data_IF_016732817231
#
_entry.id   IF_016732817231
#
_cell.length_a   1.000
_cell.length_b   1.000
_cell.length_c   1.000
_cell.angle_alpha   90.00
_cell.angle_beta   90.00
_cell.angle_gamma   90.00
#
_symmetry.space_group_name_H-M   'P 1'
#
loop_
_entity.id
_entity.type
_entity.pdbx_description
1 polymer ?
#
# COMPACT_ATOMS: atom_id res chain seq x y z
N UNK A 1 32.85 -34.73 32.57
CA UNK A 1 32.48 -33.63 32.04
C UNK A 1 30.83 -33.89 32.54
N UNK A 2 30.28 -33.12 33.24
CA UNK A 2 28.34 -32.97 33.58
C UNK A 2 28.13 -32.94 32.47
N UNK A 3 26.93 -33.56 32.17
CA UNK A 3 26.37 -34.66 31.34
C UNK A 3 24.65 -32.80 31.75
N UNK A 4 24.58 -32.09 31.16
CA UNK A 4 23.63 -31.16 31.00
C UNK A 4 22.00 -31.60 31.06
N UNK A 5 21.51 -31.41 32.34
CA UNK A 5 20.70 -32.36 32.58
C UNK A 5 19.28 -31.46 31.06
N UNK A 6 18.24 -32.70 31.22
CA UNK A 6 17.22 -32.48 29.90
C UNK A 6 16.74 -30.92 30.16
N UNK A 7 16.80 -30.67 31.54
CA UNK A 7 16.07 -29.44 32.05
C UNK A 7 16.58 -28.09 31.17
N UNK A 8 18.30 -28.16 31.73
CA UNK A 8 18.70 -27.36 31.55
C UNK A 8 18.98 -27.18 29.67
N UNK A 9 19.09 -27.86 28.93
CA UNK A 9 18.50 -28.11 27.45
C UNK A 9 17.67 -27.57 27.37
N UNK A 10 16.20 -28.00 27.74
CA UNK A 10 15.22 -27.27 27.40
C UNK A 10 14.69 -26.35 27.81
N UNK A 11 15.58 -25.71 29.21
CA UNK A 11 15.78 -24.10 28.91
C UNK A 11 16.62 -23.11 28.32
N UNK A 12 17.07 -23.96 27.55
CA UNK A 12 18.35 -23.00 26.93
C UNK A 12 17.43 -22.99 25.43
N UNK A 13 17.02 -24.05 25.11
CA UNK A 13 16.35 -23.88 23.64
C UNK A 13 15.04 -23.36 23.65
N UNK A 14 14.26 -22.89 24.71
CA UNK A 14 13.37 -21.75 25.22
C UNK A 14 13.97 -20.65 25.39
N UNK A 15 14.85 -20.47 25.92
CA UNK A 15 15.98 -19.44 25.90
C UNK A 15 16.04 -18.36 24.48
N UNK A 16 16.66 -19.54 23.62
CA UNK A 16 17.12 -19.64 22.39
C UNK A 16 16.07 -18.89 21.37
N UNK A 17 14.91 -19.27 21.88
CA UNK A 17 13.78 -19.43 21.16
C UNK A 17 12.60 -17.95 21.36
N UNK A 18 13.06 -17.59 22.50
CA UNK A 18 12.34 -16.19 23.10
C UNK A 18 13.29 -14.97 22.07
N UNK A 19 14.65 -15.37 22.48
CA UNK A 19 15.41 -14.51 21.52
C UNK A 19 15.04 -14.20 20.29
N UNK A 20 14.69 -15.34 19.77
CA UNK A 20 14.41 -15.41 17.78
C UNK A 20 13.03 -15.00 17.83
N UNK A 21 12.17 -15.04 18.47
CA UNK A 21 10.82 -14.22 18.18
C UNK A 21 11.06 -12.79 19.10
N UNK A 22 11.92 -12.35 19.34
CA UNK A 22 11.96 -10.82 20.15
C UNK A 22 12.35 -9.96 18.80
N UNK A 23 13.27 -10.63 17.97
CA UNK A 23 13.50 -10.07 17.11
C UNK A 23 12.75 -10.08 15.41
N UNK A 24 11.54 -10.81 15.62
CA UNK A 24 11.00 -10.57 14.24
C UNK A 24 9.64 -9.91 15.00
N UNK A 25 9.38 -9.66 16.02
CA UNK A 25 8.69 -8.89 16.27
C UNK A 25 8.05 -7.27 16.28
N UNK A 26 8.79 -6.77 15.18
CA UNK A 26 8.23 -5.71 14.73
C UNK A 26 6.75 -5.67 14.22
N UNK A 27 6.30 -5.20 14.99
CA UNK A 27 4.56 -5.51 14.94
C UNK A 27 4.38 -4.08 13.63
N UNK A 28 4.38 -4.91 12.48
CA UNK A 28 3.96 -4.04 10.90
C UNK A 28 2.36 -3.72 11.26
N UNK A 29 2.25 -2.51 11.12
CA UNK A 29 0.53 -2.49 10.95
C UNK A 29 0.11 -2.78 9.60
N UNK A 30 -1.21 -3.19 10.18
CA UNK A 30 -1.89 -4.18 9.34
C UNK A 30 -1.79 -3.70 7.35
N UNK A 31 -1.91 -2.33 7.49
CA UNK A 31 -2.15 -1.48 6.11
C UNK A 31 -0.16 -1.64 5.80
N UNK A 32 0.60 -1.68 6.29
CA UNK A 32 2.15 -1.95 5.58
C UNK A 32 2.27 -3.53 5.26
N UNK A 33 1.96 -4.13 5.82
CA UNK A 33 1.61 -5.52 5.79
C UNK A 33 1.53 -6.11 4.27
N UNK A 34 -0.17 -5.50 4.34
CA UNK A 34 -0.49 -5.74 2.58
C UNK A 34 -0.47 -4.95 2.06
N UNK A 35 0.49 -4.08 2.17
CA UNK A 35 0.96 -2.72 0.55
C UNK A 35 2.23 -3.69 0.42
N UNK A 36 2.83 -4.56 1.62
CA UNK A 36 4.02 -5.04 1.07
C UNK A 36 4.14 -6.91 0.61
N UNK A 37 2.90 -7.26 0.76
CA UNK A 37 2.55 -8.56 -0.20
C UNK A 37 1.90 -8.09 -1.90
N UNK A 38 1.30 -6.43 -1.83
CA UNK A 38 0.83 -6.94 -3.21
C UNK A 38 2.21 -5.82 -3.81
N UNK A 39 3.50 -5.70 -3.19
CA UNK A 39 4.61 -5.52 -4.26
C UNK A 39 5.21 -7.02 -4.52
N UNK A 40 5.19 -8.21 -3.45
CA UNK A 40 5.66 -9.49 -3.97
C UNK A 40 5.23 -10.24 -4.92
N UNK A 41 3.74 -9.97 -4.71
CA UNK A 41 2.80 -10.36 -5.56
C UNK A 41 3.02 -9.84 -6.74
N UNK A 42 3.64 -9.12 -7.45
CA UNK A 42 4.31 -9.02 -8.59
C UNK A 42 5.16 -9.31 -9.71
N UNK A 43 6.00 -10.34 -8.03
CA UNK A 43 7.19 -10.73 -8.33
C UNK A 43 7.15 -12.15 -8.61
N UNK A 44 6.62 -12.84 -7.80
CA UNK A 44 5.93 -14.26 -7.80
C UNK A 44 5.16 -14.72 -8.00
N UNK A 45 4.75 -15.30 -8.67
CA UNK A 45 3.38 -15.58 -9.36
C UNK A 45 2.72 -16.93 -8.34
N UNK A 46 3.53 -17.55 -7.52
CA UNK A 46 3.27 -18.77 -6.19
C UNK A 46 2.53 -17.78 -5.37
N UNK A 47 3.12 -16.91 -4.69
CA UNK A 47 2.19 -15.81 -3.62
C UNK A 47 0.95 -15.34 -4.24
N UNK A 48 1.19 -14.92 -5.93
CA UNK A 48 0.22 -13.98 -6.50
C UNK A 48 -1.53 -15.39 -6.38
N UNK A 49 -1.02 -16.82 -6.68
CA UNK A 49 -2.02 -17.42 -6.73
C UNK A 49 -2.40 -18.19 -5.54
N UNK A 50 -1.32 -18.14 -4.38
CA UNK A 50 -2.02 -18.39 -2.74
C UNK A 50 -2.70 -17.35 -1.92
N UNK A 51 -2.75 -16.04 -2.68
CA UNK A 51 -3.19 -14.60 -2.41
C UNK A 51 -4.56 -14.50 -2.67
N UNK A 52 -4.58 -15.28 -3.91
CA UNK A 52 -6.19 -15.36 -4.37
C UNK A 52 -6.86 -15.97 -3.95
N UNK A 53 -6.28 -17.10 -3.64
CA UNK A 53 -6.84 -18.40 -2.80
C UNK A 53 -7.58 -18.31 -1.60
N UNK A 54 -6.49 -17.06 -1.01
CA UNK A 54 -6.83 -16.39 0.39
C UNK A 54 -8.04 -15.58 0.28
N UNK A 55 -8.08 -15.05 -0.73
CA UNK A 55 -9.24 -13.78 -0.90
C UNK A 55 -10.37 -14.54 -0.91
N UNK A 56 -10.32 -15.53 -2.03
CA UNK A 56 -11.59 -16.54 -1.90
C UNK A 56 -12.49 -17.08 -0.96
N UNK A 57 -11.71 -17.91 -0.79
CA UNK A 57 -11.46 -18.25 0.43
C UNK A 57 -12.33 -17.80 1.89
N UNK A 58 -11.52 -16.29 2.05
CA UNK A 58 -11.83 -15.30 2.94
C UNK A 58 -13.56 -14.98 2.71
N UNK A 59 -13.70 -14.94 1.26
CA UNK A 59 -15.23 -14.65 0.75
C UNK A 59 -16.31 -15.78 1.18
N UNK A 60 -15.82 -16.92 0.66
CA UNK A 60 -16.68 -18.06 1.27
C UNK A 60 -17.13 -18.30 2.62
N UNK A 61 -15.83 -18.28 3.11
CA UNK A 61 -16.19 -18.39 5.34
C UNK A 61 -16.82 -17.41 5.27
N UNK A 62 -17.05 -16.00 5.02
CA UNK A 62 -17.83 -14.61 4.75
C UNK A 62 -19.11 -15.32 4.63
N UNK A 63 -19.57 -15.42 3.75
CA UNK A 63 -20.87 -16.45 3.43
C UNK A 63 -21.04 -17.77 3.79
N UNK A 64 -20.43 -18.87 4.21
CA UNK A 64 -20.94 -19.88 5.67
C UNK A 64 -21.62 -19.19 6.65
N UNK A 65 -20.58 -18.07 7.36
CA UNK A 65 -20.77 -17.31 8.80
C UNK A 65 -22.27 -16.67 8.48
N UNK A 66 -22.53 -16.10 7.61
CA UNK A 66 -23.72 -15.41 7.27
C UNK A 66 -25.03 -16.51 7.34
N UNK A 67 -24.58 -17.64 6.65
CA UNK A 67 -26.11 -18.64 5.88
C UNK A 67 -26.25 -19.80 7.17
N UNK A 68 -25.30 -20.04 7.62
CA UNK A 68 -25.20 -21.36 8.26
C UNK A 68 -24.58 -21.01 9.54
N UNK A 69 -23.84 -20.63 10.11
CA UNK A 69 -23.33 -19.97 11.11
C UNK A 69 -22.34 -20.38 11.57
N UNK A 70 -21.03 -20.03 12.95
CA UNK A 70 -19.77 -20.46 13.33
C UNK A 70 -19.48 -21.94 13.60
N UNK A 71 -20.94 -22.54 14.10
CA UNK A 71 -20.71 -24.23 14.69
C UNK A 71 -21.24 -25.10 13.45
N UNK A 72 -21.42 -24.68 12.30
CA UNK A 72 -21.16 -25.77 11.13
C UNK A 72 -19.94 -26.17 10.57
N UNK A 73 -19.52 -27.69 10.20
CA UNK A 73 -18.74 -28.24 9.99
C UNK A 73 -17.81 -27.82 8.90
N UNK A 74 -18.97 -27.09 7.77
CA UNK A 74 -18.19 -26.44 6.46
C UNK A 74 -17.56 -25.26 7.22
N UNK A 75 -18.21 -24.24 7.59
CA UNK A 75 -17.63 -22.99 8.43
C UNK A 75 -16.23 -23.51 9.32
N UNK A 76 -16.33 -24.37 10.15
CA UNK A 76 -15.21 -25.06 10.70
C UNK A 76 -13.76 -25.12 9.62
N UNK A 77 -14.14 -25.75 8.74
CA UNK A 77 -13.31 -26.33 7.58
C UNK A 77 -12.64 -25.15 6.58
N UNK A 78 -13.81 -24.06 6.26
CA UNK A 78 -13.45 -22.92 6.05
C UNK A 78 -12.74 -22.10 6.48
N UNK A 79 -12.45 -22.32 8.26
CA UNK A 79 -11.45 -21.87 8.86
C UNK A 79 -10.25 -22.00 9.01
N UNK A 80 -10.24 -23.33 8.77
CA UNK A 80 -8.87 -23.88 9.16
C UNK A 80 -8.15 -24.12 7.27
N UNK A 81 -8.67 -23.90 6.36
CA UNK A 81 -8.18 -23.22 4.86
C UNK A 81 -7.89 -21.89 5.19
N UNK A 82 -8.62 -20.79 5.41
CA UNK A 82 -8.14 -19.85 5.66
C UNK A 82 -7.10 -19.18 6.46
N UNK A 83 -6.88 -20.12 7.39
CA UNK A 83 -5.95 -19.80 8.20
C UNK A 83 -4.57 -20.90 7.79
N UNK A 84 -4.41 -21.87 6.79
CA UNK A 84 -3.17 -22.64 6.51
C UNK A 84 -3.38 -21.48 5.14
N UNK A 85 -4.05 -21.09 4.56
CA UNK A 85 -3.45 -20.14 3.63
C UNK A 85 -2.61 -19.08 3.49
N UNK A 86 -3.38 -18.45 5.06
CA UNK A 86 -2.04 -17.64 5.83
C UNK A 86 -0.96 -17.58 6.01
N UNK A 87 -0.81 -18.69 6.67
CA UNK A 87 0.38 -19.79 7.00
C UNK A 87 1.39 -19.70 5.61
N UNK A 88 1.19 -20.09 4.48
CA UNK A 88 1.48 -20.04 3.63
C UNK A 88 1.94 -19.11 2.78
N UNK A 89 1.37 -18.07 2.77
CA UNK A 89 1.20 -16.63 2.56
C UNK A 89 2.74 -16.25 3.29
N UNK A 90 2.62 -16.11 4.63
CA UNK A 90 3.51 -15.69 5.74
C UNK A 90 5.64 -16.27 5.14
N UNK A 91 5.05 -17.53 5.40
CA UNK A 91 6.12 -18.59 4.92
C UNK A 91 6.88 -18.29 3.64
N UNK A 92 5.97 -18.16 2.30
CA UNK A 92 6.56 -17.69 1.14
C UNK A 92 7.14 -16.63 0.95
N UNK A 93 6.67 -15.40 1.81
CA UNK A 93 7.34 -14.12 1.91
C UNK A 93 8.37 -13.57 2.66
N UNK A 94 8.32 -15.09 3.60
CA UNK A 94 9.60 -14.81 3.98
C UNK A 94 11.00 -15.39 3.08
N UNK A 95 10.52 -16.61 2.22
CA UNK A 95 11.36 -17.14 1.40
C UNK A 95 11.57 -16.43 0.64
N UNK A 96 10.86 -15.57 -0.13
CA UNK A 96 11.03 -14.48 -0.79
C UNK A 96 11.90 -13.28 -0.21
N UNK A 97 12.38 -12.82 0.41
CA UNK A 97 12.73 -12.11 1.56
C UNK A 97 14.12 -12.34 1.39
N UNK A 98 14.32 -13.87 1.86
CA UNK A 98 15.78 -13.87 1.07
C UNK A 98 16.44 -14.82 0.17
N UNK A 99 15.78 -14.62 -0.47
CA UNK A 99 15.93 -14.57 -2.33
C UNK A 99 16.41 -13.11 -2.62
N UNK A 100 17.69 -13.26 -2.70
CA UNK A 100 18.91 -12.31 -3.78
C UNK A 100 17.73 -11.69 -5.19
N UNK A 101 17.24 -12.91 -5.84
CA UNK A 101 16.82 -12.30 -6.97
C UNK A 101 15.21 -11.78 -7.11
N UNK A 102 14.40 -12.23 -6.68
CA UNK A 102 13.08 -11.04 -5.83
C UNK A 102 13.63 -9.92 -5.24
N UNK A 103 14.33 -9.85 -4.47
CA UNK A 103 15.00 -8.68 -3.51
C UNK A 103 15.18 -7.42 -4.53
N UNK A 104 16.44 -8.04 -5.54
CA UNK A 104 16.73 -6.82 -6.75
C UNK A 104 15.54 -6.42 -7.44
N UNK A 105 14.34 -7.72 -7.80
CA UNK A 105 13.41 -7.05 -9.10
C UNK A 105 12.29 -6.04 -7.98
N UNK A 106 12.03 -6.66 -6.77
CA UNK A 106 11.42 -5.58 -5.34
C UNK A 106 12.04 -4.11 -5.80
N UNK A 107 13.81 -4.10 -5.31
CA UNK A 107 13.79 -3.01 -5.30
C UNK A 107 14.34 -2.28 -6.82
N UNK A 108 14.37 -2.69 -7.90
CA UNK A 108 14.00 -2.10 -9.23
C UNK A 108 12.06 -1.63 -9.29
N UNK A 109 11.48 -2.38 -9.15
CA UNK A 109 10.02 -2.37 -8.94
C UNK A 109 9.56 -1.00 -7.89
N UNK A 110 10.35 -0.55 -6.61
CA UNK A 110 10.38 0.58 -6.69
C UNK A 110 10.81 1.82 -6.83
N UNK A 111 12.22 1.55 -7.23
CA UNK A 111 12.92 2.89 -7.83
C UNK A 111 12.09 3.53 -9.32
N UNK A 112 11.19 2.26 -9.90
CA UNK A 112 10.57 2.81 -10.87
C UNK A 112 9.27 3.12 -10.95
N UNK A 113 8.60 2.98 -10.00
CA UNK A 113 7.59 3.83 -8.98
C UNK A 113 7.78 5.45 -8.79
N UNK A 114 9.13 5.03 -7.79
CA UNK A 114 9.32 6.62 -7.47
C UNK A 114 10.01 7.37 -8.80
N UNK A 115 10.59 7.03 -10.00
CA UNK A 115 10.91 7.94 -10.86
C UNK A 115 9.51 8.52 -11.34
N UNK A 116 8.15 7.41 -11.55
CA UNK A 116 6.80 7.68 -12.19
C UNK A 116 6.29 8.86 -11.51
N UNK A 117 6.24 8.28 -9.96
CA UNK A 117 5.80 9.94 -9.33
C UNK A 117 6.54 10.84 -9.37
N UNK A 118 7.68 10.81 -9.43
CA UNK A 118 8.70 12.41 -9.63
C UNK A 118 8.34 12.62 -10.93
N UNK A 119 7.99 12.20 -12.32
CA UNK A 119 7.50 12.80 -13.31
C UNK A 119 6.31 13.18 -13.72
N UNK A 120 5.34 12.56 -12.66
CA UNK A 120 3.90 12.61 -12.16
C UNK A 120 4.14 13.94 -11.68
N UNK A 121 5.04 14.13 -11.23
CA UNK A 121 4.77 15.62 -10.17
C UNK A 121 5.56 16.82 -10.81
N UNK A 122 6.62 16.63 -11.72
CA UNK A 122 6.94 17.43 -12.82
C UNK A 122 5.75 17.89 -14.05
N UNK A 123 5.51 16.91 -14.66
CA UNK A 123 4.07 17.05 -15.23
C UNK A 123 3.49 17.83 -14.80
N UNK A 124 2.32 17.77 -13.79
CA UNK A 124 2.11 18.78 -12.35
C UNK A 124 2.24 19.95 -12.69
N UNK A 125 3.46 20.27 -12.17
CA UNK A 125 3.92 21.76 -11.79
C UNK A 125 3.89 22.01 -13.32
N UNK A 126 4.21 21.47 -14.22
CA UNK A 126 4.21 22.30 -15.70
C UNK A 126 3.02 22.68 -15.87
N UNK A 127 1.78 21.74 -15.80
CA UNK A 127 0.35 22.00 -15.77
C UNK A 127 0.15 23.49 -15.12
N UNK A 128 0.51 23.16 -13.93
CA UNK A 128 -0.27 24.51 -12.67
C UNK A 128 0.61 25.93 -13.42
N UNK A 129 2.15 25.84 -13.66
CA UNK A 129 2.86 27.24 -14.55
C UNK A 129 1.93 27.57 -15.83
N UNK A 130 1.44 26.14 -16.77
CA UNK A 130 0.69 27.09 -17.84
C UNK A 130 -0.64 27.69 -17.69
N UNK A 131 -1.28 26.95 -16.67
CA UNK A 131 -2.87 27.82 -16.09
C UNK A 131 -2.35 28.78 -15.75
N UNK A 132 -1.67 29.47 -14.58
CA UNK A 132 -0.74 30.13 -14.33
C UNK A 132 -1.01 31.53 -14.90
N UNK A 133 0.27 31.17 -16.59
CA UNK A 133 0.20 31.93 -17.41
C UNK A 133 -0.79 32.13 -18.00
N UNK A 134 -1.67 31.62 -18.23
CA UNK A 134 -2.69 31.86 -19.17
C UNK A 134 -4.14 32.64 -18.50
N UNK A 135 -4.10 32.41 -17.35
CA UNK A 135 -4.92 33.28 -16.24
C UNK A 135 -4.01 34.95 -16.17
N UNK A 136 -2.34 34.99 -16.41
CA UNK A 136 -1.68 36.00 -16.22
C UNK A 136 -2.06 37.11 -17.65
N UNK A 137 -1.92 36.40 -19.03
CA UNK A 137 -2.62 36.66 -20.14
C UNK A 137 -3.68 37.42 -20.42
N UNK A 138 -4.62 36.14 -19.77
CA UNK A 138 -6.40 36.76 -19.87
C UNK A 138 -6.19 37.72 -18.98
N UNK A 139 -5.56 37.99 -17.84
CA UNK A 139 -6.09 39.37 -17.18
C UNK A 139 -5.47 40.45 -18.12
N UNK A 140 -4.01 40.51 -18.31
CA UNK A 140 -3.78 41.41 -19.54
C UNK A 140 -4.26 42.02 -20.58
N UNK A 141 -4.90 40.81 -21.10
CA UNK A 141 -5.69 41.20 -22.63
C UNK A 141 -7.17 42.33 -21.94
N UNK A 142 -7.91 41.38 -20.63
CA UNK A 142 -8.51 42.35 -20.01
C UNK A 142 -8.34 43.57 -19.99
N UNK A 143 -7.12 44.18 -19.13
CA UNK A 143 -6.88 45.42 -19.15
C UNK A 143 -6.57 46.26 -20.04
N UNK A 144 -5.97 45.67 -21.17
CA UNK A 144 -5.84 46.08 -22.45
C UNK A 144 -7.12 46.33 -23.15
N UNK A 145 -7.90 45.32 -23.08
CA UNK A 145 -9.35 46.38 -24.09
C UNK A 145 -9.71 47.14 -23.04
N UNK A 146 -9.68 46.95 -21.11
CA UNK A 146 -10.40 48.23 -20.57
C UNK A 146 -9.20 49.68 -20.99
N UNK A 147 -8.66 49.55 -20.73
CA UNK A 147 -7.58 50.99 -21.24
C UNK A 147 -8.30 51.33 -22.38
N UNK A 148 -7.94 49.89 -23.56
CA UNK A 148 -8.21 50.99 -25.11
C UNK A 148 -9.94 51.32 -25.56
N UNK A 149 -10.78 50.85 -24.76
CA UNK A 149 -12.17 50.76 -24.83
C UNK A 149 -12.55 52.21 -23.75
N UNK A 150 -11.81 52.87 -22.98
CA UNK A 150 -11.91 53.94 -22.26
C UNK A 150 -12.92 54.01 -20.67
N UNK A 151 -12.82 52.70 -20.58
CA UNK A 151 -13.63 52.39 -19.11
C UNK A 151 -12.95 53.53 -18.18
N UNK A 152 -13.61 54.10 -17.43
CA UNK A 152 -12.79 54.24 -15.67
C UNK A 152 -12.89 53.44 -14.98
N UNK A 153 -11.77 53.75 -14.25
CA UNK A 153 -11.24 52.78 -13.36
C UNK A 153 -12.35 52.51 -12.10
N UNK A 154 -13.15 53.89 -11.87
CA UNK A 154 -14.17 53.56 -10.96
C UNK A 154 -15.25 52.46 -11.40
N UNK A 155 -16.13 52.46 -12.71
CA UNK A 155 -16.48 51.48 -12.98
C UNK A 155 -16.30 50.03 -12.50
N UNK A 156 -15.54 49.53 -13.29
CA UNK A 156 -14.68 48.30 -12.85
C UNK A 156 -15.00 47.50 -11.26
N UNK A 157 -14.64 48.43 -10.44
CA UNK A 157 -14.71 48.43 -8.74
C UNK A 157 -16.10 48.23 -8.52
N UNK A 158 -16.64 48.30 -9.41
CA UNK A 158 -18.52 47.92 -9.04
C UNK A 158 -18.71 46.56 -9.61
N UNK A 159 -18.50 46.49 -10.61
CA UNK A 159 -18.88 44.87 -11.17
C UNK A 159 -18.17 44.05 -10.49
N UNK A 160 -17.10 44.21 -10.30
CA UNK A 160 -16.66 43.33 -9.15
C UNK A 160 -17.40 43.02 -7.73
N UNK A 161 -17.71 43.93 -7.34
CA UNK A 161 -18.92 44.09 -6.23
C UNK A 161 -20.66 43.44 -6.20
N UNK A 162 -20.61 43.25 -7.58
CA UNK A 162 -21.77 42.65 -8.11
C UNK A 162 -21.80 41.15 -8.13
N UNK A 163 -20.45 40.33 -8.77
CA UNK A 163 -20.33 39.51 -9.11
C UNK A 163 -19.68 38.01 -7.60
N UNK A 164 -20.15 38.18 -7.23
CA UNK A 164 -20.56 37.64 -5.84
C UNK A 164 -21.31 36.70 -5.05
#
# INVERSE_FOLDING_TARGET
MPRASLTELMNSMIARVDAVQSSQDTIIPEERYWSMISLYIQVDPVLAQLYKQYCDTKDQLGQLLADVGASDPMTEIAWDMHDSLRSAIDTRLVELKNCPEATHKIEALKNQEALAVERSEREMRKQQSAKSLDELISFMMYVSFVMKNGMSFDELRRDFSQAS
#
